data_IF_209608910832
#
_entry.id   IF_209608910832
#
_cell.length_a   1.000
_cell.length_b   1.000
_cell.length_c   1.000
_cell.angle_alpha   90.00
_cell.angle_beta   90.00
_cell.angle_gamma   90.00
#
_symmetry.space_group_name_H-M   'P 1'
#
loop_
_entity.id
_entity.type
_entity.pdbx_description
1 polymer ?
#
# COMPACT_ATOMS: atom_id res chain seq x y z
N UNK A 1 6.25 34.17 -2.33
CA UNK A 1 5.92 33.20 -3.38
C UNK A 1 5.58 31.45 -2.53
N UNK A 2 5.01 31.11 -2.54
CA UNK A 2 4.69 29.55 -1.91
C UNK A 2 4.94 28.24 -2.70
N UNK A 3 5.70 27.63 -2.11
CA UNK A 3 6.30 26.01 -2.80
C UNK A 3 6.32 25.04 -1.77
N UNK A 4 5.26 25.15 -1.11
CA UNK A 4 4.93 23.23 -0.17
C UNK A 4 4.75 22.54 -0.82
N UNK A 5 4.49 21.75 -1.82
CA UNK A 5 4.16 20.79 -2.37
C UNK A 5 3.00 20.30 -2.16
N UNK A 6 2.43 19.15 -2.58
CA UNK A 6 0.90 18.90 -2.45
C UNK A 6 0.97 16.93 -2.51
N UNK A 7 2.31 16.70 -2.22
CA UNK A 7 2.62 15.61 -1.48
C UNK A 7 2.88 14.99 -0.21
N UNK A 8 2.93 15.66 0.38
CA UNK A 8 3.02 15.73 1.85
C UNK A 8 2.22 14.94 2.85
N UNK A 9 0.60 15.53 3.16
CA UNK A 9 0.11 14.72 3.30
C UNK A 9 -0.67 13.75 2.86
N UNK A 10 -0.85 12.49 3.57
CA UNK A 10 -1.01 11.40 2.84
C UNK A 10 -2.77 11.15 3.14
N UNK A 11 -3.36 10.83 2.25
CA UNK A 11 -4.94 10.85 1.90
C UNK A 11 -5.22 9.26 3.12
N UNK A 12 -6.32 9.10 3.77
CA UNK A 12 -6.16 8.01 4.37
C UNK A 12 -7.46 7.82 3.75
N UNK A 13 -8.60 6.73 2.95
CA UNK A 13 -10.12 7.03 2.63
C UNK A 13 -10.31 5.76 4.06
N UNK A 14 -11.72 6.38 3.93
CA UNK A 14 -12.74 5.54 5.03
C UNK A 14 -12.36 4.36 5.17
N UNK A 15 -12.96 4.08 6.50
CA UNK A 15 -12.45 2.63 6.94
C UNK A 15 -13.89 1.30 6.14
N UNK A 16 -13.04 0.86 5.20
CA UNK A 16 -13.97 -0.68 5.21
C UNK A 16 -14.64 -1.39 6.30
N UNK A 17 -15.73 -1.74 6.09
CA UNK A 17 -16.34 -3.00 6.67
C UNK A 17 -14.89 -4.31 7.06
N UNK A 18 -14.90 -4.50 8.33
CA UNK A 18 -13.95 -5.75 8.68
C UNK A 18 -12.49 -5.03 8.68
N UNK A 19 -12.28 -3.51 8.40
CA UNK A 19 -11.18 -3.02 8.40
C UNK A 19 -10.17 -3.60 9.96
N UNK A 20 -10.90 -3.03 10.79
CA UNK A 20 -10.59 -3.17 12.45
C UNK A 20 -10.26 -4.55 13.06
N UNK A 21 -11.03 -5.48 12.64
CA UNK A 21 -10.96 -6.75 12.87
C UNK A 21 -9.71 -7.42 11.60
N UNK A 22 -9.31 -6.74 10.97
CA UNK A 22 -8.18 -7.03 10.38
C UNK A 22 -6.65 -7.54 10.93
N UNK A 23 -6.28 -8.23 11.45
CA UNK A 23 -4.93 -8.87 12.16
C UNK A 23 -3.63 -8.61 11.43
N UNK A 24 -3.53 -8.55 10.13
CA UNK A 24 -2.19 -7.90 9.21
C UNK A 24 -2.12 -6.55 9.26
N UNK A 25 -1.25 -5.88 8.66
CA UNK A 25 -0.37 -4.92 9.00
C UNK A 25 -0.88 -3.68 7.58
N UNK A 26 -1.66 -2.55 7.89
CA UNK A 26 -2.04 -1.75 6.80
C UNK A 26 -1.16 -0.60 6.89
N UNK A 27 -0.55 -0.26 5.35
CA UNK A 27 0.54 0.81 5.48
C UNK A 27 0.07 1.55 4.11
N UNK A 28 0.01 2.93 4.69
CA UNK A 28 -0.18 3.92 3.11
C UNK A 28 1.23 3.75 2.37
N UNK A 29 1.46 4.12 0.99
CA UNK A 29 3.08 4.39 0.24
C UNK A 29 3.53 5.69 0.91
N UNK A 30 3.02 6.48 1.71
CA UNK A 30 3.98 7.21 2.69
C UNK A 30 4.79 6.94 2.93
N UNK A 31 4.04 5.84 3.38
CA UNK A 31 5.04 5.35 4.55
C UNK A 31 5.72 4.04 4.55
N UNK A 32 5.81 3.38 3.54
CA UNK A 32 6.86 2.72 2.57
C UNK A 32 8.11 3.02 2.26
N UNK A 33 9.00 2.52 2.56
CA UNK A 33 10.38 3.06 2.43
C UNK A 33 11.29 2.16 1.64
N UNK A 34 11.03 0.67 1.90
CA UNK A 34 11.60 -0.53 1.53
C UNK A 34 10.69 -1.92 1.60
N UNK A 35 11.48 -3.16 0.93
CA UNK A 35 10.70 -3.83 0.57
C UNK A 35 11.38 -4.86 1.93
N UNK A 36 12.40 -4.82 2.94
CA UNK A 36 12.90 -5.58 4.10
C UNK A 36 11.76 -5.27 5.03
N UNK A 37 11.74 -6.96 5.13
CA UNK A 37 10.61 -7.46 5.99
C UNK A 37 9.28 -7.62 5.53
N UNK A 38 9.08 -7.90 4.20
CA UNK A 38 8.15 -8.18 3.40
C UNK A 38 8.27 -9.71 3.14
N UNK A 39 9.78 -10.29 3.27
CA UNK A 39 9.92 -11.27 2.54
C UNK A 39 8.37 -12.73 2.94
N UNK A 40 8.22 -13.54 2.00
CA UNK A 40 7.83 -14.71 2.55
C UNK A 40 5.91 -14.38 3.01
N UNK A 41 5.89 -12.77 2.69
CA UNK A 41 4.51 -12.44 2.86
C UNK A 41 3.74 -12.73 1.58
N UNK A 42 1.80 -12.56 2.28
CA UNK A 42 1.17 -12.47 1.29
C UNK A 42 0.61 -10.79 1.17
N UNK A 43 0.75 -9.95 0.48
CA UNK A 43 0.63 -8.87 -0.06
C UNK A 43 -0.69 -8.55 -0.96
N UNK A 44 -1.30 -7.90 -0.27
CA UNK A 44 -2.24 -6.93 -1.17
C UNK A 44 -2.30 -5.43 -1.21
N UNK A 45 -2.01 -5.25 -2.77
CA UNK A 45 -2.09 -3.56 -3.23
C UNK A 45 -2.97 -2.75 -3.69
N UNK A 46 -3.82 -2.00 -2.74
CA UNK A 46 -4.83 -1.62 -3.16
C UNK A 46 -4.48 -0.30 -4.43
N UNK A 47 -5.39 0.20 -5.17
CA UNK A 47 -4.80 1.42 -5.81
C UNK A 47 -3.82 1.32 -6.69
N UNK A 48 -4.48 1.86 -8.15
CA UNK A 48 -3.46 1.43 -9.43
C UNK A 48 -2.75 2.83 -9.71
N UNK A 49 -2.32 4.17 -9.06
CA UNK A 49 -1.65 5.01 -9.09
C UNK A 49 0.08 4.26 -8.95
N UNK A 50 0.88 5.14 -9.78
CA UNK A 50 2.47 4.93 -10.12
C UNK A 50 2.69 4.57 -9.14
N UNK A 51 2.93 5.13 -7.82
CA UNK A 51 3.15 4.52 -6.13
C UNK A 51 2.67 3.42 -6.03
N UNK A 52 1.81 2.79 -6.52
CA UNK A 52 1.23 1.78 -6.14
C UNK A 52 1.15 0.46 -7.05
N UNK A 53 1.69 0.55 -8.25
CA UNK A 53 2.41 -0.07 -9.49
C UNK A 53 3.90 -0.29 -8.91
N UNK A 54 4.40 0.47 -8.37
CA UNK A 54 6.05 0.49 -8.54
C UNK A 54 6.11 -0.82 -7.11
N UNK A 55 5.25 0.03 -6.10
CA UNK A 55 5.57 -0.69 -4.78
C UNK A 55 4.89 -2.55 -5.30
N UNK A 56 4.11 -2.62 -5.96
CA UNK A 56 3.41 -4.11 -6.08
C UNK A 56 4.39 -4.92 -7.28
N UNK A 57 5.39 -4.19 -7.79
CA UNK A 57 6.14 -4.61 -8.83
C UNK A 57 7.46 -4.82 -8.05
N UNK A 58 7.43 -4.42 -6.86
CA UNK A 58 9.21 -4.53 -6.38
C UNK A 58 8.35 -5.64 -5.34
N UNK A 59 7.62 -5.57 -4.58
CA UNK A 59 7.53 -6.65 -3.66
C UNK A 59 7.13 -7.95 -4.04
N UNK A 60 6.60 -7.96 -5.83
CA UNK A 60 6.28 -9.29 -6.50
C UNK A 60 7.60 -9.95 -6.29
N UNK A 61 8.61 -9.43 -6.54
CA UNK A 61 10.40 -9.93 -6.29
C UNK A 61 10.62 -11.00 -5.17
N UNK A 62 9.88 -10.71 -3.58
CA UNK A 62 10.71 -10.89 -2.47
C UNK A 62 8.99 -11.67 -2.00
N UNK A 63 8.09 -11.43 -2.31
CA UNK A 63 6.64 -11.44 -1.60
C UNK A 63 6.51 -13.08 -1.92
N UNK A 64 5.62 -14.01 -0.93
CA UNK A 64 4.89 -14.85 -1.58
C UNK A 64 3.91 -14.87 -2.62
N UNK A 65 3.05 -13.88 -2.47
CA UNK A 65 2.40 -14.02 -3.14
C UNK A 65 1.68 -12.16 -3.40
N UNK A 66 1.73 -11.39 -4.13
CA UNK A 66 1.20 -10.26 -4.45
C UNK A 66 0.16 -9.85 -5.56
N UNK A 67 -0.61 -9.34 -4.93
CA UNK A 67 -2.90 -8.91 -5.81
C UNK A 67 -2.64 -7.83 -5.49
N UNK A 68 -3.13 -7.26 -6.68
CA UNK A 68 -3.68 -6.08 -7.13
C UNK A 68 -5.07 -5.57 -7.09
N UNK A 69 -5.49 -4.44 -6.60
CA UNK A 69 -6.54 -4.30 -6.92
C UNK A 69 -7.27 -3.01 -6.51
N UNK A 70 -7.70 -2.81 -8.01
CA UNK A 70 -8.21 -1.53 -8.99
C UNK A 70 -9.07 -0.92 -7.97
N UNK A 71 -9.56 -0.12 -7.44
CA UNK A 71 -10.39 0.60 -6.63
C UNK A 71 -9.62 2.11 -7.42
N UNK A 72 -11.07 3.16 -7.97
CA UNK A 72 -10.59 4.85 -8.54
C UNK A 72 -9.71 5.59 -7.27
N UNK A 73 -9.47 4.92 -6.39
CA UNK A 73 -8.76 6.09 -5.42
C UNK A 73 -6.92 5.78 -5.36
N UNK A 74 -6.33 6.47 -5.81
CA UNK A 74 -4.96 6.53 -5.79
C UNK A 74 -4.00 6.98 -4.45
N UNK A 75 -4.46 5.53 -4.00
CA UNK A 75 -4.13 5.08 -2.04
C UNK A 75 -3.72 3.01 -2.40
N UNK A 76 -2.00 2.78 -2.13
CA UNK A 76 -1.45 2.18 -2.44
C UNK A 76 -1.28 2.12 -0.80
N UNK A 77 -2.51 0.54 -0.55
CA UNK A 77 -2.36 0.04 0.97
C UNK A 77 -1.78 -1.14 0.46
N UNK A 78 -0.75 -1.52 1.54
CA UNK A 78 0.14 -3.18 1.71
C UNK A 78 -0.86 -3.42 2.90
N UNK A 79 -1.58 -4.71 2.19
CA UNK A 79 -1.81 -5.36 3.49
C UNK A 79 -1.06 -7.12 3.49
N UNK A 80 -0.30 -6.91 4.74
CA UNK A 80 -0.05 -8.04 4.86
C UNK A 80 -1.22 -9.12 5.54
N UNK A 81 -0.47 -10.30 4.92
CA UNK A 81 -1.65 -11.78 5.68
C UNK A 81 -0.77 -12.24 6.75
N UNK A 82 -1.20 -12.80 7.67
CA UNK A 82 -0.47 -13.97 8.23
C UNK A 82 -0.36 -15.41 7.46
#
# INVERSE_FOLDING_TARGET
MVCTGHHTDPYWPEPFPGQKSFQGKLVHSHDYKDHIGYEDQTVVVIGIGNSGADIAVELSKICKKVTFSSLSFLLTRIVRFP
#
